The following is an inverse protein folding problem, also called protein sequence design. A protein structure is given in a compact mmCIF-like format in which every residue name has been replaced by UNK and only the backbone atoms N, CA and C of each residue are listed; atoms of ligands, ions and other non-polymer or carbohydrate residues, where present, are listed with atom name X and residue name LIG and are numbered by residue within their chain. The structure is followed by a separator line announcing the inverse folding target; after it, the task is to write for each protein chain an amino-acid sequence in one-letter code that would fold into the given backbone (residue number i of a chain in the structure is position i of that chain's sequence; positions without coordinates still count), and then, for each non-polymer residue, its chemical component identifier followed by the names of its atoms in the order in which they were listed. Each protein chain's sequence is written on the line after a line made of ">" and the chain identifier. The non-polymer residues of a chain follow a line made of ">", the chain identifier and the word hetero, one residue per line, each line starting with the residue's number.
data_IF_966077178516
#
_entry.id   IF_966077178516
#
_cell.length_a   1.000
_cell.length_b   1.000
_cell.length_c   1.000
_cell.angle_alpha   90.00
_cell.angle_beta   90.00
_cell.angle_gamma   90.00
#
_symmetry.space_group_name_H-M   'P 1'
#
loop_
_entity.id
_entity.type
_entity.pdbx_description
1 polymer ?
#
# COMPACT_ATOMS: atom_id res chain seq x y z
N UNK A 1 -20.32 -21.16 -16.04
CA UNK A 1 -18.86 -21.29 -16.61
C UNK A 1 -18.01 -22.38 -15.75
N UNK A 2 -17.31 -23.17 -16.77
CA UNK A 2 -16.37 -24.55 -15.74
C UNK A 2 -15.70 -23.83 -14.62
N UNK A 3 -15.87 -24.06 -13.71
CA UNK A 3 -14.74 -23.73 -12.39
C UNK A 3 -13.43 -23.76 -12.61
N UNK A 4 -13.23 -24.48 -13.57
CA UNK A 4 -11.50 -24.49 -13.62
C UNK A 4 -11.08 -23.29 -14.47
N UNK A 5 -12.11 -22.72 -15.42
CA UNK A 5 -11.83 -21.45 -16.30
C UNK A 5 -11.78 -20.26 -15.23
N UNK A 6 -12.86 -19.91 -13.92
CA UNK A 6 -12.64 -19.07 -13.45
C UNK A 6 -11.32 -18.70 -12.68
N UNK A 7 -10.85 -20.08 -12.23
CA UNK A 7 -9.72 -19.90 -11.41
C UNK A 7 -8.57 -19.82 -12.29
N UNK A 8 -8.66 -20.16 -13.79
CA UNK A 8 -6.91 -20.09 -14.36
C UNK A 8 -7.35 -18.70 -14.89
N UNK A 9 -8.24 -17.99 -15.01
CA UNK A 9 -8.79 -16.45 -15.42
C UNK A 9 -7.99 -15.95 -13.92
N UNK A 10 -8.81 -16.01 -12.67
CA UNK A 10 -8.27 -15.59 -11.24
C UNK A 10 -6.52 -15.42 -11.51
N UNK A 11 -6.28 -16.52 -11.63
CA UNK A 11 -4.72 -16.59 -11.29
C UNK A 11 -4.08 -15.95 -12.46
N UNK A 12 -4.48 -15.70 -14.31
CA UNK A 12 -3.67 -14.95 -14.93
C UNK A 12 -3.81 -13.55 -14.43
N UNK A 13 -4.87 -12.91 -14.56
CA UNK A 13 -4.74 -11.91 -13.55
C UNK A 13 -4.21 -11.28 -12.78
N UNK A 14 -4.02 -12.03 -11.18
CA UNK A 14 -3.16 -11.74 -10.30
C UNK A 14 -1.79 -11.68 -10.56
N UNK A 15 -1.59 -12.91 -11.36
CA UNK A 15 -0.04 -12.97 -12.46
C UNK A 15 0.42 -11.44 -12.98
N UNK A 16 -0.74 -11.16 -13.41
CA UNK A 16 -0.05 -9.81 -14.60
C UNK A 16 -0.02 -8.60 -13.28
N UNK A 17 -1.11 -8.33 -12.40
CA UNK A 17 -1.27 -7.29 -11.36
C UNK A 17 0.35 -7.72 -10.80
N UNK A 18 0.36 -8.69 -10.33
CA UNK A 18 1.69 -8.88 -9.67
C UNK A 18 3.20 -8.35 -10.46
N UNK A 19 3.08 -9.03 -11.86
CA UNK A 19 4.05 -7.87 -12.88
C UNK A 19 3.99 -6.68 -13.39
N UNK A 20 2.74 -5.99 -12.96
CA UNK A 20 3.05 -4.50 -13.45
C UNK A 20 3.17 -3.69 -12.24
N UNK A 21 2.70 -4.20 -11.38
CA UNK A 21 2.79 -3.58 -9.81
C UNK A 21 4.66 -3.68 -9.79
N UNK A 22 5.07 -4.95 -9.58
CA UNK A 22 6.72 -5.16 -9.77
C UNK A 22 7.32 -3.98 -10.69
N UNK A 23 7.34 -3.88 -11.83
CA UNK A 23 7.63 -3.15 -13.20
C UNK A 23 7.37 -1.58 -12.28
N UNK A 24 6.38 -1.23 -12.27
CA UNK A 24 6.29 0.07 -11.59
C UNK A 24 6.86 0.38 -10.66
N UNK A 25 7.06 -0.30 -9.77
CA UNK A 25 7.95 -0.18 -8.14
C UNK A 25 9.51 -0.13 -8.65
N UNK A 26 9.74 -0.64 -9.24
CA UNK A 26 11.47 -0.91 -10.47
C UNK A 26 11.61 0.46 -11.21
N UNK A 27 10.47 0.97 -11.69
CA UNK A 27 10.32 2.43 -12.43
C UNK A 27 10.26 2.94 -11.90
N UNK A 28 9.94 3.45 -10.47
CA UNK A 28 9.96 4.98 -9.46
C UNK A 28 11.35 4.69 -9.31
N UNK A 29 11.89 3.43 -8.33
CA UNK A 29 12.59 3.07 -7.89
C UNK A 29 14.29 3.92 -8.96
N UNK A 30 14.06 3.18 -10.09
CA UNK A 30 15.41 3.58 -11.26
C UNK A 30 14.91 5.52 -11.64
N UNK A 31 14.00 5.74 -11.97
CA UNK A 31 13.85 6.64 -12.54
C UNK A 31 14.22 8.09 -11.40
N UNK A 32 13.83 7.72 -10.27
CA UNK A 32 13.44 8.42 -9.62
C UNK A 32 13.87 8.61 -7.73
N UNK A 33 15.04 7.65 -7.71
CA UNK A 33 14.87 7.16 -6.48
C UNK A 33 15.21 8.37 -5.55
N UNK A 34 15.55 9.48 -5.57
CA UNK A 34 15.97 10.73 -4.82
C UNK A 34 14.62 11.45 -4.29
N UNK A 35 13.30 10.85 -5.30
CA UNK A 35 11.83 11.97 -4.46
C UNK A 35 11.27 11.12 -3.55
N UNK A 36 10.99 11.46 -2.14
CA UNK A 36 10.22 10.56 -0.92
C UNK A 36 8.62 10.03 -1.99
N UNK A 37 8.30 10.65 -2.65
CA UNK A 37 6.84 10.33 -3.45
C UNK A 37 7.16 8.93 -4.47
N UNK A 38 8.42 9.29 -4.86
CA UNK A 38 8.66 7.95 -5.66
C UNK A 38 9.03 6.30 -4.79
N UNK A 39 9.73 6.83 -3.94
CA UNK A 39 9.87 5.92 -3.25
C UNK A 39 9.00 5.16 -2.18
N UNK A 40 7.64 6.49 -1.63
CA UNK A 40 6.43 5.67 -0.88
C UNK A 40 5.38 4.75 -2.30
N UNK A 41 5.63 5.55 -3.23
CA UNK A 41 5.16 4.88 -4.24
C UNK A 41 5.48 3.17 -4.75
N UNK A 42 6.43 3.15 -4.77
CA UNK A 42 7.32 2.13 -4.85
C UNK A 42 7.10 1.19 -3.85
N UNK A 43 7.07 1.45 -2.73
CA UNK A 43 7.01 0.67 -1.73
C UNK A 43 5.27 0.18 -1.49
N UNK A 44 4.40 1.34 -1.61
CA UNK A 44 3.25 1.23 -2.50
C UNK A 44 2.72 -0.08 -2.74
N UNK A 45 3.58 -0.06 -4.12
CA UNK A 45 3.21 -0.90 -5.01
C UNK A 45 3.57 -2.31 -4.67
N UNK A 46 4.73 -2.51 -4.21
CA UNK A 46 5.55 -3.63 -3.43
C UNK A 46 4.13 -4.25 -2.47
N UNK A 47 3.91 -3.32 -1.58
CA UNK A 47 2.61 -3.78 -0.36
C UNK A 47 1.15 -4.06 -1.24
N UNK A 48 0.81 -3.55 -2.61
CA UNK A 48 -0.09 -4.09 -3.24
C UNK A 48 0.16 -5.52 -3.92
N UNK A 49 1.15 -5.75 -4.34
CA UNK A 49 1.35 -6.94 -4.77
C UNK A 49 1.86 -8.12 -3.57
N UNK A 50 2.29 -7.79 -2.62
CA UNK A 50 1.78 -8.85 -1.27
C UNK A 50 0.60 -8.76 -1.11
N UNK A 51 -0.52 -7.91 -1.19
CA UNK A 51 -1.38 -8.19 -0.38
C UNK A 51 -2.64 -8.74 -1.89
N UNK A 52 -2.17 -8.85 -3.04
CA UNK A 52 -2.62 -9.76 -3.96
C UNK A 52 -2.46 -11.06 -4.00
N UNK A 53 -0.85 -11.48 -3.63
CA UNK A 53 -0.82 -13.00 -3.32
C UNK A 53 -1.16 -13.08 -1.93
N UNK A 54 -1.14 -12.23 -0.68
CA UNK A 54 -1.65 -13.14 0.53
C UNK A 54 -3.59 -13.21 0.22
N UNK A 55 -3.97 -12.88 -0.87
CA UNK A 55 -5.74 -12.80 -0.66
C UNK A 55 -5.89 -14.54 -1.73
N UNK A 56 -4.68 -14.55 -2.28
CA UNK A 56 -4.73 -15.92 -3.57
C UNK A 56 -5.82 -17.10 -2.81
N UNK A 57 -6.21 -17.71 -3.68
CA UNK A 57 -6.71 -19.20 -3.30
C UNK A 57 -5.65 -20.05 -2.61
N UNK A 58 -5.66 -20.49 -1.55
CA UNK A 58 -4.31 -21.55 -1.18
C UNK A 58 -3.06 -21.16 -0.69
N UNK A 59 -3.58 -19.94 -0.37
CA UNK A 59 -2.69 -19.02 0.64
C UNK A 59 -2.11 -19.52 2.10
N UNK A 60 -3.28 -19.34 2.83
CA UNK A 60 -3.45 -19.80 4.16
C UNK A 60 -3.27 -21.48 4.30
N UNK A 61 -3.29 -22.68 3.23
CA UNK A 61 -2.96 -23.82 3.47
C UNK A 61 -2.27 -24.19 4.15
N UNK A 62 -1.67 -23.17 4.35
CA UNK A 62 -0.41 -24.10 5.05
C UNK A 62 0.76 -22.77 5.24
N UNK A 63 0.55 -22.12 6.46
CA UNK A 63 1.50 -20.65 6.33
C UNK A 63 2.53 -21.42 6.84
N UNK A 64 4.00 -20.51 6.49
CA UNK A 64 5.49 -20.65 6.58
C UNK A 64 5.68 -19.30 7.19
N UNK A 65 6.93 -19.23 7.48
CA UNK A 65 7.59 -17.95 8.08
C UNK A 65 7.17 -16.89 6.80
N UNK A 66 7.47 -17.56 5.39
CA UNK A 66 7.37 -16.16 4.16
C UNK A 66 5.67 -15.96 4.23
N UNK A 67 4.60 -16.45 4.17
CA UNK A 67 3.46 -16.24 4.31
C UNK A 67 3.07 -15.38 5.87
N UNK A 68 3.52 -14.98 6.95
CA UNK A 68 3.84 -13.92 7.50
C UNK A 68 4.18 -13.20 7.13
N UNK A 69 5.61 -12.48 6.55
CA UNK A 69 6.20 -11.52 6.20
C UNK A 69 5.32 -11.21 4.83
N UNK A 70 4.61 -11.85 3.99
CA UNK A 70 3.81 -11.09 2.61
C UNK A 70 2.44 -11.11 3.41
N UNK A 71 2.22 -11.19 4.63
CA UNK A 71 0.64 -11.21 5.27
C UNK A 71 1.23 -9.53 5.88
N UNK A 72 2.69 -9.25 6.48
CA UNK A 72 2.82 -8.03 7.06
C UNK A 72 3.06 -6.74 6.08
N UNK A 73 3.15 -7.15 4.91
CA UNK A 73 3.13 -6.28 3.83
C UNK A 73 2.63 -5.98 3.49
N UNK A 74 1.45 -6.53 3.12
CA UNK A 74 0.25 -6.72 2.82
C UNK A 74 -0.66 -5.74 3.90
N UNK A 75 -1.03 -6.02 5.20
CA UNK A 75 -1.17 -4.94 6.22
C UNK A 75 -0.82 -3.80 5.89
N UNK A 76 0.17 -3.38 5.53
CA UNK A 76 0.85 -2.13 6.09
C UNK A 76 0.44 -1.29 4.72
N UNK A 77 0.08 -1.61 3.73
CA UNK A 77 0.19 -1.55 2.28
C UNK A 77 -1.03 -0.18 1.98
N UNK A 78 -2.44 -0.18 2.29
CA UNK A 78 -3.07 1.11 2.21
C UNK A 78 -2.18 2.32 3.28
N UNK A 79 -1.79 1.95 4.36
CA UNK A 79 -1.12 3.11 5.45
C UNK A 79 -0.01 3.78 4.42
N UNK A 80 0.55 3.14 3.53
CA UNK A 80 1.84 3.26 2.75
C UNK A 80 1.65 4.46 1.72
N UNK A 81 -0.33 3.98 1.45
CA UNK A 81 -0.81 4.51 0.44
C UNK A 81 -1.18 5.78 0.85
N UNK A 82 -1.80 6.08 2.04
CA UNK A 82 -1.46 7.45 2.97
C UNK A 82 -0.87 8.32 3.03
N UNK A 83 0.88 7.77 3.43
CA UNK A 83 1.49 8.37 3.39
C UNK A 83 2.29 8.85 2.15
N UNK A 84 2.29 8.12 0.97
CA UNK A 84 2.21 8.48 -0.37
C UNK A 84 1.57 9.37 -1.66
N UNK A 85 -0.02 9.58 -0.69
CA UNK A 85 -0.86 10.66 -0.99
C UNK A 85 -0.15 12.13 -0.29
N UNK A 86 0.10 11.97 0.89
CA UNK A 86 0.93 13.33 1.54
C UNK A 86 2.01 13.60 1.16
N UNK A 87 2.75 12.98 0.41
CA UNK A 87 4.00 12.76 -0.04
C UNK A 87 3.96 13.65 -1.48
N UNK A 88 2.42 12.94 -1.97
CA UNK A 88 2.71 13.78 -3.67
C UNK A 88 1.71 15.53 -3.76
N UNK A 89 1.15 15.12 -2.39
CA UNK A 89 0.22 16.68 -2.39
C UNK A 89 0.70 17.81 -1.34
N UNK A 90 1.38 17.52 0.00
CA UNK A 90 2.19 18.19 0.85
C UNK A 90 3.88 18.34 0.60
N UNK A 91 4.16 19.17 -0.27
CA UNK A 91 5.58 19.15 -0.44
C UNK A 91 6.59 19.43 0.67
N UNK A 92 5.76 19.80 1.91
CA UNK A 92 6.34 20.04 3.67
C UNK A 92 6.59 18.55 4.40
N UNK A 93 6.03 17.48 3.81
CA UNK A 93 5.41 16.50 4.12
C UNK A 93 7.27 15.79 4.46
N UNK A 94 7.95 15.43 5.56
CA UNK A 94 8.78 14.60 6.56
C UNK A 94 8.14 13.58 6.75
N UNK A 95 8.83 12.11 6.26
CA UNK A 95 8.47 10.91 6.87
C UNK A 95 9.41 10.72 8.41
N UNK A 96 8.80 10.78 9.43
CA UNK A 96 8.97 10.62 11.07
C UNK A 96 9.08 9.12 11.48
N UNK A 97 9.62 8.82 12.27
CA UNK A 97 10.22 7.52 12.97
C UNK A 97 8.52 7.26 13.80
N UNK A 98 7.97 8.12 13.60
CA UNK A 98 6.59 7.44 14.26
C UNK A 98 5.42 6.83 13.43
N UNK A 99 5.97 7.31 12.01
CA UNK A 99 5.31 6.67 10.60
C UNK A 99 5.61 5.17 10.67
N UNK A 100 7.22 5.06 10.91
CA UNK A 100 7.48 3.44 10.28
C UNK A 100 7.40 2.72 11.92
N UNK A 101 6.70 3.66 13.08
CA UNK A 101 6.68 2.48 14.08
C UNK A 101 4.96 2.26 13.80
N UNK A 102 3.85 2.47 13.26
CA UNK A 102 2.44 2.61 13.00
C UNK A 102 2.63 1.56 12.23
N UNK A 103 3.75 1.33 10.85
CA UNK A 103 3.45 0.96 9.74
C UNK A 103 4.11 -0.72 10.83
N UNK A 104 4.79 -0.48 11.05
CA UNK A 104 5.70 -1.74 11.94
C UNK A 104 4.74 -2.10 12.49
N UNK A 105 3.78 -1.69 13.63
CA UNK A 105 2.63 -2.44 14.17
C UNK A 105 1.85 -3.18 13.55
N UNK A 106 1.19 -2.35 12.42
CA UNK A 106 0.19 -2.95 11.02
C UNK A 106 1.03 -4.31 10.91
N UNK A 107 2.07 -4.27 10.21
CA UNK A 107 2.78 -5.07 9.77
C UNK A 107 3.22 -6.47 10.85
N UNK A 108 3.40 -5.99 12.13
CA UNK A 108 3.06 -7.35 13.03
C UNK A 108 1.75 -7.60 13.42
N UNK A 109 0.72 -7.01 13.26
CA UNK A 109 -0.47 -7.13 13.79
C UNK A 109 -1.26 -8.51 12.73
N UNK A 110 -0.51 -7.90 10.77
CA UNK A 110 -0.75 -8.76 9.95
C UNK A 110 -0.30 -9.96 9.82
N UNK A 111 1.17 -10.34 10.79
CA UNK A 111 1.98 -11.36 10.71
C UNK A 111 1.46 -12.42 11.86
N UNK A 112 1.43 -11.83 12.78
CA UNK A 112 0.39 -12.41 14.06
C UNK A 112 -0.91 -13.32 13.32
N UNK A 113 -1.69 -12.71 13.08
CA UNK A 113 -2.68 -12.81 12.21
C UNK A 113 -2.37 -14.37 11.48
N UNK A 114 -1.22 -14.30 10.82
CA UNK A 114 -1.41 -15.12 10.24
C UNK A 114 -0.35 -16.36 10.42
N UNK A 115 0.79 -16.17 11.39
CA UNK A 115 1.03 -17.19 11.48
C UNK A 115 0.34 -17.80 13.41
N UNK A 116 -0.06 -17.07 14.38
CA UNK A 116 -0.51 -17.25 15.31
C UNK A 116 -2.16 -17.78 15.20
N UNK A 117 -2.76 -16.43 14.99
CA UNK A 117 -4.32 -16.60 15.02
C UNK A 117 -4.87 -17.14 14.45
N UNK A 118 -4.58 -17.05 13.19
CA UNK A 118 -5.31 -17.71 12.09
C UNK A 118 -5.10 -19.84 12.02
N UNK A 119 -4.24 -19.89 12.35
CA UNK A 119 -3.95 -21.33 12.75
C UNK A 119 -4.46 -21.98 13.97
N UNK A 120 -4.27 -21.40 14.89
CA UNK A 120 -4.69 -21.96 16.08
C UNK A 120 -6.42 -21.86 16.45
N UNK A 121 -7.21 -21.35 15.42
CA UNK A 121 -8.59 -21.18 15.26
C UNK A 121 -9.04 -19.94 16.78
N UNK A 122 -8.42 -19.08 17.13
CA UNK A 122 -8.77 -18.20 18.19
C UNK A 122 -9.89 -17.59 17.67
N UNK A 123 -10.85 -17.14 18.69
CA UNK A 123 -11.53 -15.83 18.42
C UNK A 123 -11.22 -14.51 17.95
N UNK A 124 -9.90 -14.56 18.62
CA UNK A 124 -9.34 -13.33 18.24
C UNK A 124 -9.11 -12.85 17.00
N UNK A 125 -8.75 -14.05 15.81
CA UNK A 125 -7.98 -13.80 14.72
C UNK A 125 -9.86 -13.58 14.04
N UNK A 126 -11.28 -13.33 14.42
CA UNK A 126 -12.27 -13.15 13.69
C UNK A 126 -12.14 -11.53 13.66
N UNK A 127 -12.19 -11.06 15.14
CA UNK A 127 -11.32 -9.77 15.32
C UNK A 127 -10.59 -9.00 14.39
N UNK A 128 -9.56 -9.42 14.40
CA UNK A 128 -8.59 -9.10 14.07
C UNK A 128 -8.40 -8.86 12.61
N UNK A 129 -9.69 -9.67 12.14
CA UNK A 129 -9.44 -10.03 10.38
C UNK A 129 -10.70 -8.70 9.73
N UNK A 130 -11.15 -8.62 10.57
CA UNK A 130 -12.42 -7.43 10.65
C UNK A 130 -11.65 -6.23 10.65
N UNK A 131 -10.89 -6.17 11.82
CA UNK A 131 -9.76 -4.92 11.87
C UNK A 131 -9.00 -4.34 10.40
N UNK A 132 -8.31 -5.57 9.87
CA UNK A 132 -7.33 -5.67 8.50
C UNK A 132 -8.37 -5.76 7.57
N UNK A 133 -9.68 -5.91 7.29
CA UNK A 133 -10.44 -5.26 7.05
C UNK A 133 -11.25 -4.23 6.15
N UNK A 134 -10.88 -3.97 7.70
CA UNK A 134 -11.64 -2.37 7.87
C UNK A 134 -10.84 -0.91 7.32
N UNK A 135 -9.94 -1.27 8.40
CA UNK A 135 -8.58 -0.34 8.35
C UNK A 135 -8.07 0.03 6.68
N UNK A 136 -8.33 -0.86 5.84
CA UNK A 136 -7.69 -0.19 4.44
C UNK A 136 -8.92 0.65 4.13
N UNK A 137 -9.86 0.51 4.25
CA UNK A 137 -10.94 1.32 3.93
C UNK A 137 -10.65 2.87 4.73
N UNK A 138 -10.64 2.99 5.81
CA UNK A 138 -10.18 4.36 6.31
C UNK A 138 -9.14 5.18 6.16
N UNK A 139 -7.91 4.24 5.47
CA UNK A 139 -6.71 5.15 5.27
C UNK A 139 -6.78 5.07 3.92
N UNK A 140 -7.83 4.92 2.98
CA UNK A 140 -8.51 5.03 1.74
C UNK A 140 -8.58 6.16 1.64
N UNK A 141 -9.83 6.07 2.90
CA UNK A 141 -10.80 7.86 3.14
C UNK A 141 -9.89 8.73 3.35
N UNK A 142 -8.88 8.83 4.15
CA UNK A 142 -7.81 9.52 4.69
C UNK A 142 -7.42 10.31 3.65
N UNK A 143 -6.83 9.40 2.86
CA UNK A 143 -6.09 9.71 1.71
C UNK A 143 -6.78 10.67 0.47
N UNK A 144 -8.25 10.15 0.19
CA UNK A 144 -8.98 10.93 -0.29
C UNK A 144 -9.23 12.54 0.22
N UNK A 145 -9.66 12.54 1.69
CA UNK A 145 -9.95 13.76 2.02
C UNK A 145 -8.44 14.64 1.88
N UNK A 146 -7.19 13.97 2.43
CA UNK A 146 -6.36 14.59 2.34
C UNK A 146 -5.51 15.66 0.88
N UNK A 147 -5.93 14.38 -0.46
CA UNK A 147 -6.12 14.56 -1.47
C UNK A 147 -6.72 16.06 -2.01
N UNK A 148 -8.18 16.10 -1.74
CA UNK A 148 -8.87 17.15 -1.63
C UNK A 148 -8.95 18.61 -1.03
N UNK A 149 -8.28 18.20 0.76
CA UNK A 149 -7.99 19.31 0.65
C UNK A 149 -6.65 20.10 0.47
N UNK A 150 -5.54 19.16 0.22
CA UNK A 150 -4.07 20.26 -0.38
C UNK A 150 -4.12 20.37 -1.81
N UNK A 151 -4.94 19.74 -2.57
CA UNK A 151 -4.94 20.05 -4.21
C UNK A 151 -5.14 21.53 -4.60
N UNK A 152 -5.75 21.96 -3.71
CA UNK A 152 -6.01 23.72 -4.42
C UNK A 152 -5.04 24.76 -4.14
N UNK A 153 -3.92 24.17 -3.00
CA UNK A 153 -3.09 25.05 -2.52
C UNK A 153 -1.95 24.43 -3.56
N UNK A 154 -1.61 23.37 -4.18
CA UNK A 154 -0.28 23.14 -5.40
C UNK A 154 -0.95 23.60 -6.61
N UNK A 155 -1.94 23.68 -6.82
CA UNK A 155 -2.00 24.61 -8.15
C UNK A 155 -2.14 25.78 -8.12
N UNK A 156 -2.14 26.34 -7.07
CA UNK A 156 -1.71 28.02 -6.91
C UNK A 156 -0.17 28.22 -6.82
N UNK A 157 0.38 27.56 -6.03
CA UNK A 157 2.19 27.57 -6.00
C UNK A 157 2.68 27.33 -7.28
N UNK A 158 1.71 26.22 -8.07
CA UNK A 158 2.66 26.40 -9.35
C UNK A 158 2.59 26.93 -10.34
N UNK A 159 1.48 27.77 -10.44
CA UNK A 159 0.89 28.83 -11.18
C UNK A 159 1.52 30.08 -10.76
N UNK A 160 1.86 30.60 -9.34
CA UNK A 160 2.61 31.52 -8.63
C UNK A 160 4.28 31.17 -9.13
N UNK A 161 4.81 29.81 -8.93
CA UNK A 161 6.38 30.25 -9.47
C UNK A 161 6.77 30.28 -11.16
N UNK A 162 5.28 30.09 -11.77
CA UNK A 162 5.33 29.84 -12.91
C UNK A 162 5.80 31.78 -13.49
N UNK A 163 4.13 32.45 -12.80
CA UNK A 163 4.50 33.56 -13.11
C UNK A 163 5.55 34.42 -12.24
N UNK A 164 6.52 33.67 -11.51
CA UNK A 164 7.58 34.80 -11.07
C UNK A 164 8.85 34.35 -12.14
N UNK A 165 8.82 32.91 -12.92
CA UNK A 165 9.88 32.66 -14.12
C UNK A 165 9.71 33.70 -15.65
N UNK A 166 8.26 34.02 -15.58
CA UNK A 166 8.11 34.69 -16.43
C UNK A 166 8.07 36.07 -16.26
N UNK A 167 7.99 36.39 -14.89
CA UNK A 167 8.43 38.25 -14.60
C UNK A 167 9.87 38.05 -14.18
N UNK A 168 10.43 37.27 -14.04
CA UNK A 168 12.39 37.66 -13.80
C UNK A 168 12.61 37.30 -15.17
N UNK A 169 12.12 36.80 -16.23
CA UNK A 169 12.79 36.62 -17.60
C UNK A 169 12.76 37.33 -18.36
#
# INVERSE_FOLDING_TARGET
>A
MQPTLALTLNLLLRGGTLLVLVLIAAALWRDHPRTLAARLGAVFALGVAASTLASAPGFSAAPTAWHAVISALASGSMFVFWLFTRALFDDAFEPSAWHAGVWGLLAGVGALQCAVFVPQHSPTADVVGVFLGVMPVVWAILAIAHSIATWREDLVERRRRFRTVVVAA
#
